data_IF_186898403824
#
_entry.id   IF_186898403824
#
_cell.length_a   1.000
_cell.length_b   1.000
_cell.length_c   1.000
_cell.angle_alpha   90.00
_cell.angle_beta   90.00
_cell.angle_gamma   90.00
#
_symmetry.space_group_name_H-M   'P 1'
#
loop_
_entity.id
_entity.type
_entity.pdbx_description
1 polymer ?
#
# COMPACT_ATOMS: atom_id res chain seq x y z
N UNK A 1 17.13 -5.21 -11.27
CA UNK A 1 16.35 -4.70 -11.20
C UNK A 1 17.05 -3.20 -10.26
N UNK A 2 16.23 -2.33 -10.90
CA UNK A 2 17.23 -0.51 -10.61
C UNK A 2 16.64 -0.70 -9.13
N UNK A 3 17.68 0.04 -8.19
CA UNK A 3 16.74 0.67 -7.11
C UNK A 3 16.47 1.92 -6.85
N UNK A 4 15.68 2.22 -6.96
CA UNK A 4 14.84 3.65 -7.09
C UNK A 4 15.91 4.76 -5.79
N UNK A 5 16.32 6.15 -5.98
CA UNK A 5 17.04 6.68 -5.04
C UNK A 5 15.90 6.98 -4.06
N UNK A 6 15.99 7.32 -2.77
CA UNK A 6 15.29 7.82 -1.55
C UNK A 6 15.04 9.54 -2.42
N UNK A 7 15.54 10.13 -3.44
CA UNK A 7 14.65 11.38 -3.86
C UNK A 7 13.82 10.88 -5.17
N UNK A 8 14.21 9.86 -5.56
CA UNK A 8 13.11 9.52 -6.59
C UNK A 8 12.00 8.67 -5.75
N UNK A 9 11.88 8.00 -5.06
CA UNK A 9 10.78 7.63 -3.86
C UNK A 9 9.92 8.95 -3.44
N UNK A 10 10.71 9.87 -2.77
CA UNK A 10 9.98 10.81 -2.27
C UNK A 10 9.32 11.75 -3.49
N UNK A 11 10.32 12.34 -4.42
CA UNK A 11 9.30 12.94 -5.35
C UNK A 11 7.88 12.15 -6.01
N UNK A 12 8.21 10.83 -6.22
CA UNK A 12 7.28 9.79 -6.73
C UNK A 12 6.03 9.60 -5.82
N UNK A 13 6.41 10.48 -4.33
CA UNK A 13 5.34 10.16 -3.25
C UNK A 13 4.79 11.87 -3.27
N UNK A 14 5.41 12.78 -3.38
CA UNK A 14 5.04 14.15 -3.94
C UNK A 14 3.97 14.18 -5.21
N UNK A 15 4.51 14.03 -5.95
CA UNK A 15 3.53 13.43 -7.50
C UNK A 15 2.35 12.64 -6.98
N UNK A 16 1.94 12.06 -6.51
CA UNK A 16 1.08 11.24 -5.71
C UNK A 16 -0.16 11.98 -5.46
N UNK A 17 0.25 12.78 -4.18
CA UNK A 17 -0.01 13.44 -3.26
C UNK A 17 -0.37 15.03 -4.00
N UNK A 18 0.12 15.72 -4.89
CA UNK A 18 0.19 16.52 -5.79
C UNK A 18 -1.57 16.18 -6.44
N UNK A 19 -1.39 15.18 -7.32
CA UNK A 19 -2.29 14.57 -8.19
C UNK A 19 -3.62 13.95 -7.11
N UNK A 20 -4.09 13.66 -5.72
CA UNK A 20 -4.76 13.44 -5.06
C UNK A 20 -5.45 15.24 -5.00
N UNK A 21 -4.75 16.11 -4.18
CA UNK A 21 -5.14 17.45 -3.94
C UNK A 21 -5.84 17.82 -5.07
N UNK A 22 -5.45 17.62 -6.77
CA UNK A 22 -6.62 18.49 -7.61
C UNK A 22 -7.10 17.60 -7.88
N UNK A 23 -7.96 16.30 -7.28
CA UNK A 23 -9.09 15.55 -7.39
C UNK A 23 -10.27 16.21 -5.90
N UNK A 24 -9.16 16.49 -5.15
CA UNK A 24 -10.02 16.63 -3.53
C UNK A 24 -10.66 18.42 -4.08
N UNK A 25 -9.62 19.12 -4.74
CA UNK A 25 -10.38 20.31 -5.74
C UNK A 25 -11.74 20.32 -6.61
N UNK A 26 -11.93 19.01 -6.79
CA UNK A 26 -13.15 19.35 -8.29
C UNK A 26 -14.59 19.59 -7.70
N UNK A 27 -15.12 21.05 -8.21
CA UNK A 27 -16.14 20.87 -8.35
C UNK A 27 -17.15 19.59 -9.37
N UNK A 28 -18.15 18.59 -8.70
CA UNK A 28 -18.92 18.41 -9.77
C UNK A 28 -20.44 18.45 -9.69
N UNK A 29 -20.73 19.72 -9.37
CA UNK A 29 -21.52 20.27 -9.74
C UNK A 29 -22.48 20.52 -11.23
N UNK A 30 -21.73 19.91 -11.84
CA UNK A 30 -22.35 19.45 -13.56
C UNK A 30 -22.51 18.21 -14.06
N UNK A 31 -22.20 17.23 -13.27
CA UNK A 31 -22.32 15.82 -13.43
C UNK A 31 -23.08 15.28 -13.24
N UNK A 32 -23.69 14.01 -14.02
CA UNK A 32 -25.07 13.58 -13.69
C UNK A 32 -24.43 12.03 -12.85
N UNK A 33 -25.78 11.63 -12.02
CA UNK A 33 -25.50 10.51 -11.76
C UNK A 33 -24.35 9.12 -12.09
N UNK A 34 -24.87 8.95 -13.67
CA UNK A 34 -23.81 7.88 -13.65
C UNK A 34 -22.41 8.23 -13.75
N UNK A 35 -22.02 9.93 -14.60
CA UNK A 35 -21.16 10.40 -14.46
C UNK A 35 -20.59 10.35 -13.20
N UNK A 36 -20.97 10.10 -11.88
CA UNK A 36 -20.49 10.58 -10.35
C UNK A 36 -20.00 8.75 -10.13
N UNK A 37 -20.71 7.95 -10.65
CA UNK A 37 -20.63 6.89 -10.32
C UNK A 37 -19.41 5.92 -10.87
N UNK A 38 -18.89 6.47 -12.24
CA UNK A 38 -18.21 6.42 -12.96
C UNK A 38 -16.92 6.87 -12.42
N UNK A 39 -16.53 7.92 -11.68
CA UNK A 39 -16.04 8.68 -10.71
C UNK A 39 -15.43 7.65 -9.73
N UNK A 40 -16.25 7.56 -8.76
CA UNK A 40 -16.29 6.39 -7.69
C UNK A 40 -15.57 5.10 -8.17
N UNK A 41 -15.85 4.63 -9.13
CA UNK A 41 -15.21 3.54 -9.95
C UNK A 41 -13.86 3.69 -10.30
N UNK A 42 -13.30 4.99 -10.65
CA UNK A 42 -12.17 5.11 -11.04
C UNK A 42 -11.24 5.38 -9.79
N UNK A 43 -11.77 6.43 -8.72
CA UNK A 43 -11.02 6.20 -7.43
C UNK A 43 -10.94 5.08 -6.77
N UNK A 44 -11.76 3.65 -6.78
CA UNK A 44 -12.11 2.42 -5.97
C UNK A 44 -11.03 1.97 -6.43
N UNK A 45 -10.99 1.77 -8.07
CA UNK A 45 -9.72 1.00 -8.85
C UNK A 45 -8.20 1.65 -8.03
N UNK A 46 -7.69 3.01 -8.25
CA UNK A 46 -7.27 3.79 -7.74
C UNK A 46 -6.36 3.05 -6.13
N UNK A 47 -7.45 3.28 -5.31
CA UNK A 47 -7.55 3.06 -3.83
C UNK A 47 -6.71 1.54 -3.97
N UNK A 48 -7.34 0.62 -4.53
CA UNK A 48 -7.03 -1.07 -4.49
C UNK A 48 -5.07 -0.89 -4.96
N UNK A 49 -4.95 -0.59 -6.31
CA UNK A 49 -3.74 -0.06 -6.41
C UNK A 49 -2.32 0.68 -5.31
N UNK A 50 -3.24 1.38 -4.61
CA UNK A 50 -2.20 2.23 -3.33
C UNK A 50 -2.50 1.14 -2.24
N UNK A 51 -3.41 -0.08 -2.03
CA UNK A 51 -3.20 -1.13 -0.65
C UNK A 51 -2.12 -2.00 -1.61
N UNK A 52 -1.88 -2.37 -2.78
CA UNK A 52 -1.04 -3.13 -3.35
C UNK A 52 0.10 -2.26 -3.27
N UNK A 53 0.67 -1.20 -3.22
CA UNK A 53 1.79 -0.21 -3.29
C UNK A 53 2.38 -0.54 -1.32
N UNK A 54 1.33 -0.53 -1.16
CA UNK A 54 1.32 -0.66 0.58
C UNK A 54 2.03 -1.71 0.76
N UNK A 55 2.02 -2.79 0.50
CA UNK A 55 1.59 -4.21 0.67
C UNK A 55 3.50 -4.46 0.70
N UNK A 56 4.47 -3.80 -0.60
CA UNK A 56 5.79 -3.75 -0.58
C UNK A 56 6.43 -3.17 0.71
N UNK A 57 5.95 -2.39 1.12
CA UNK A 57 6.44 -1.62 2.33
C UNK A 57 6.42 -1.71 3.74
N UNK A 58 5.35 -2.44 3.53
CA UNK A 58 5.03 -3.33 5.16
C UNK A 58 5.79 -4.51 5.06
N UNK A 59 5.89 -5.76 3.97
CA UNK A 59 6.81 -7.00 3.64
C UNK A 59 8.12 -6.45 4.11
N UNK A 60 8.62 -5.22 3.24
CA UNK A 60 10.04 -4.81 3.60
C UNK A 60 9.99 -4.33 4.84
N UNK A 61 9.67 -3.73 5.52
CA UNK A 61 9.39 -3.51 7.12
C UNK A 61 9.45 -4.67 7.84
N UNK A 62 8.25 -5.30 7.79
CA UNK A 62 8.16 -6.89 8.86
C UNK A 62 9.56 -7.91 8.71
N UNK A 63 9.90 -7.58 7.11
CA UNK A 63 11.74 -8.45 6.86
C UNK A 63 12.65 -7.72 7.67
N UNK A 64 13.07 -6.41 7.25
CA UNK A 64 13.69 -5.21 7.90
C UNK A 64 14.21 -5.08 9.17
N UNK A 65 12.88 -4.74 9.78
CA UNK A 65 12.68 -4.27 11.00
C UNK A 65 12.99 -5.36 12.27
N UNK A 66 13.68 -5.01 13.21
CA UNK A 66 13.31 -5.87 14.90
C UNK A 66 12.50 -5.26 16.04
N UNK A 67 11.40 -5.59 16.82
CA UNK A 67 10.69 -5.06 17.67
C UNK A 67 11.30 -4.00 18.78
N UNK A 68 12.92 -3.93 19.07
CA UNK A 68 13.44 -2.70 19.43
C UNK A 68 13.65 -1.87 18.37
N UNK A 69 13.89 -1.82 17.22
CA UNK A 69 14.01 -0.57 16.90
C UNK A 69 12.31 0.02 16.34
N UNK A 70 11.46 -0.68 16.42
CA UNK A 70 9.73 -1.00 16.25
C UNK A 70 9.14 0.18 17.56
N UNK A 71 10.04 -0.39 18.27
CA UNK A 71 9.77 0.26 19.89
C UNK A 71 8.52 -1.00 20.36
N UNK A 72 8.25 -1.79 19.74
CA UNK A 72 6.72 -3.19 19.87
C UNK A 72 6.62 -3.74 18.66
N UNK A 73 5.56 -3.99 18.57
CA UNK A 73 5.15 -4.71 17.26
C UNK A 73 4.70 -4.21 16.09
N UNK A 74 5.03 -5.21 15.27
CA UNK A 74 4.75 -3.78 13.87
C UNK A 74 3.41 -4.07 13.60
N UNK A 75 2.59 -4.80 14.10
CA UNK A 75 1.14 -4.32 14.61
C UNK A 75 0.74 -2.77 14.80
N UNK A 76 1.16 -2.75 16.50
CA UNK A 76 1.42 -1.69 17.28
C UNK A 76 1.91 -0.32 16.42
N UNK A 77 3.35 -0.48 16.14
CA UNK A 77 3.94 0.40 15.49
C UNK A 77 2.90 1.25 14.66
N UNK A 78 2.62 0.20 13.30
CA UNK A 78 1.58 1.02 12.19
C UNK A 78 0.40 1.64 12.80
N UNK A 79 -0.15 0.94 13.24
CA UNK A 79 -1.42 1.41 14.12
C UNK A 79 -1.52 2.91 14.55
N UNK A 80 -0.30 3.30 15.40
CA UNK A 80 0.17 4.69 15.97
C UNK A 80 0.66 5.26 14.79
N UNK A 81 1.40 4.88 14.18
CA UNK A 81 2.41 5.76 13.01
C UNK A 81 1.71 5.90 12.10
N UNK A 82 0.47 5.33 11.59
CA UNK A 82 -0.73 5.14 10.88
C UNK A 82 -1.76 5.72 10.81
N UNK A 83 -2.12 6.39 12.38
CA UNK A 83 -3.23 6.46 12.59
C UNK A 83 -4.73 5.81 12.27
N UNK A 84 -4.36 4.49 12.35
CA UNK A 84 -5.55 3.15 11.83
C UNK A 84 -5.58 2.34 13.39
N UNK A 85 -6.57 1.68 13.12
CA UNK A 85 -6.96 0.93 14.46
C UNK A 85 -5.87 -0.73 14.44
N UNK A 86 -5.90 -1.03 15.19
CA UNK A 86 -5.24 -2.01 15.33
C UNK A 86 -5.70 -3.08 14.47
N UNK A 87 -7.13 -3.41 14.50
CA UNK A 87 -7.41 -4.62 13.66
C UNK A 87 -7.40 -3.74 11.87
N UNK A 88 -6.94 -2.18 11.32
CA UNK A 88 -7.03 -2.40 10.30
C UNK A 88 -5.61 -2.37 9.87
N UNK A 89 -4.59 -1.93 11.09
CA UNK A 89 -3.40 -2.58 10.86
C UNK A 89 -2.96 -4.31 10.70
N UNK A 90 -3.61 -4.69 11.34
CA UNK A 90 -3.73 -6.60 11.60
C UNK A 90 -3.88 -6.31 10.12
N UNK A 91 -5.19 -6.73 9.67
CA UNK A 91 -5.62 -6.20 8.16
C UNK A 91 -4.76 -6.28 6.64
N UNK A 92 -3.85 -5.36 7.21
CA UNK A 92 -2.87 -4.90 6.12
C UNK A 92 -1.76 -5.77 5.96
N UNK A 93 -1.28 -6.22 7.16
CA UNK A 93 -0.03 -6.81 7.63
C UNK A 93 -0.46 -8.01 6.88
N UNK A 94 -1.57 -8.26 7.35
CA UNK A 94 -2.17 -10.11 6.43
C UNK A 94 -2.02 -10.36 4.78
N UNK A 95 -2.88 -8.98 4.41
CA UNK A 95 -3.10 -8.53 2.64
C UNK A 95 -1.93 -8.73 2.56
N UNK A 96 -0.93 -8.13 3.04
CA UNK A 96 0.70 -7.82 2.48
C UNK A 96 1.67 -9.19 2.60
N UNK A 97 1.05 -10.11 3.49
CA UNK A 97 1.56 -11.44 3.63
C UNK A 97 1.23 -12.29 2.67
N UNK A 98 -0.22 -12.23 1.86
CA UNK A 98 -0.78 -13.21 1.31
C UNK A 98 -0.17 -12.78 -0.25
N UNK A 99 -0.08 -11.61 -0.39
CA UNK A 99 0.73 -11.29 -1.93
C UNK A 99 1.73 -10.86 -1.98
N UNK A 100 2.90 -10.50 -0.71
CA UNK A 100 4.12 -10.46 -0.87
C UNK A 100 4.95 -11.77 -1.38
N UNK A 101 5.87 -11.59 -2.04
CA UNK A 101 7.47 -12.17 -2.55
C UNK A 101 7.72 -13.24 -1.15
N UNK A 102 7.21 -13.90 -1.08
CA UNK A 102 7.55 -15.28 -0.06
C UNK A 102 9.47 -15.58 -0.15
N UNK A 103 10.05 -15.57 0.90
CA UNK A 103 11.69 -16.25 0.62
C UNK A 103 11.12 -17.78 1.89
N UNK A 104 11.67 -18.63 0.92
CA UNK A 104 12.00 -19.77 1.73
C UNK A 104 12.70 -19.85 2.75
N UNK A 105 13.26 -20.43 3.75
CA UNK A 105 14.04 -20.88 5.18
C UNK A 105 15.56 -20.34 4.73
N UNK A 106 15.47 -20.65 3.70
CA UNK A 106 17.03 -20.68 2.62
C UNK A 106 16.71 -19.13 2.48
N UNK A 107 16.67 -18.43 2.33
CA UNK A 107 16.34 -17.14 1.44
C UNK A 107 15.69 -17.13 0.31
N UNK A 108 15.50 -18.57 -0.28
CA UNK A 108 14.95 -18.31 -2.13
C UNK A 108 13.55 -17.87 -2.12
N UNK A 109 13.59 -16.99 -3.27
CA UNK A 109 12.60 -16.31 -3.52
C UNK A 109 11.36 -17.85 -4.02
N UNK A 110 10.30 -17.99 -3.25
CA UNK A 110 9.10 -17.92 -3.52
C UNK A 110 7.82 -16.99 -4.12
N UNK A 111 7.13 -17.67 -4.51
CA UNK A 111 5.75 -17.10 -5.46
C UNK A 111 4.68 -16.72 -4.13
N UNK A 112 4.43 -15.51 -4.35
CA UNK A 112 3.40 -15.20 -3.13
C UNK A 112 1.99 -16.42 -3.12
N UNK A 113 1.66 -16.34 -1.87
CA UNK A 113 0.15 -17.42 -1.31
C UNK A 113 -0.36 -17.54 -2.56
N UNK A 114 -0.96 -16.00 -2.69
CA UNK A 114 -1.91 -15.92 -3.77
C UNK A 114 -1.33 -15.44 -5.11
N UNK A 115 -0.89 -16.06 -5.89
CA UNK A 115 0.27 -15.88 -6.96
C UNK A 115 -0.43 -15.36 -8.23
N UNK A 116 -1.71 -15.53 -8.28
CA UNK A 116 -2.34 -14.97 -9.31
C UNK A 116 -2.95 -13.61 -9.19
N UNK A 117 -2.93 -13.26 -8.16
CA UNK A 117 -3.38 -12.31 -7.45
C UNK A 117 -2.83 -10.98 -7.64
N UNK A 118 -1.40 -11.58 -6.78
CA UNK A 118 -0.10 -11.06 -6.82
C UNK A 118 0.24 -10.32 -8.23
N UNK A 119 0.63 -11.17 -9.46
CA UNK A 119 0.69 -10.84 -10.54
C UNK A 119 -0.38 -10.17 -11.28
N UNK A 120 -1.39 -9.68 -10.27
CA UNK A 120 -2.10 -8.80 -11.33
C UNK A 120 -2.24 -7.57 -10.32
N UNK A 121 -2.01 -7.38 -9.80
CA UNK A 121 -1.50 -6.04 -8.74
C UNK A 121 -0.75 -4.95 -9.23
#
# INVERSE_FOLDING_TARGET
MRSDTREEISAALDAYHASLSRVLDLKCDALTTPELLACLQRLEVERRRQGAAEHALINQLAGQACEEELGGTLRTTLANRLHITPGEASRRIAEAEDLGERRALTGEPLPAQLTATAAAQ
#
